data_IF_103570074681
#
_entry.id   IF_103570074681
#
_cell.length_a   1.000
_cell.length_b   1.000
_cell.length_c   1.000
_cell.angle_alpha   90.00
_cell.angle_beta   90.00
_cell.angle_gamma   90.00
#
_symmetry.space_group_name_H-M   'P 1'
#
loop_
_entity.id
_entity.type
_entity.pdbx_description
1 polymer ?
#
# COMPACT_ATOMS: atom_id res chain seq x y z
N UNK A 1 -2.36 3.37 8.20
CA UNK A 1 -1.81 2.25 7.45
C UNK A 1 -0.32 1.89 8.09
N UNK A 2 -0.07 0.53 8.65
CA UNK A 2 0.85 -0.43 9.13
C UNK A 2 1.50 -1.18 8.21
N UNK A 3 3.01 -1.53 8.91
CA UNK A 3 3.77 -1.72 8.76
C UNK A 3 3.06 -3.78 8.15
N UNK A 4 3.24 -4.36 7.24
CA UNK A 4 2.22 -5.71 7.39
C UNK A 4 1.21 -5.64 7.08
N UNK A 5 0.58 -4.56 6.43
CA UNK A 5 -0.62 -3.98 5.91
C UNK A 5 -0.78 -4.74 4.70
N UNK A 6 -1.58 -5.20 3.87
CA UNK A 6 -2.06 -5.58 2.55
C UNK A 6 -2.89 -4.20 2.05
N UNK A 7 -2.19 -3.83 0.62
CA UNK A 7 -2.85 -2.34 0.22
C UNK A 7 -2.93 -2.73 -1.15
N UNK A 8 -3.97 -1.88 -2.03
CA UNK A 8 -4.20 -1.83 -3.37
C UNK A 8 -4.15 -0.04 -3.89
N UNK A 9 -3.82 -0.06 -4.93
CA UNK A 9 -3.44 1.07 -5.55
C UNK A 9 -4.89 1.67 -5.58
N UNK A 10 -5.13 2.90 -5.34
CA UNK A 10 -6.53 3.46 -5.53
C UNK A 10 -6.84 3.63 -6.93
N UNK A 11 -5.88 3.48 -8.19
CA UNK A 11 -5.88 3.56 -9.45
C UNK A 11 -6.97 2.51 -9.80
N UNK A 12 -6.85 1.17 -8.99
CA UNK A 12 -7.27 0.15 -9.56
C UNK A 12 -8.71 -0.20 -8.33
N UNK A 13 -9.53 0.47 -8.04
CA UNK A 13 -10.53 0.41 -7.09
C UNK A 13 -11.88 0.09 -8.00
N UNK A 14 -12.16 0.76 -9.01
CA UNK A 14 -13.01 0.43 -9.92
C UNK A 14 -12.76 -0.58 -10.90
N UNK A 15 -11.67 -1.50 -10.67
CA UNK A 15 -11.97 -3.16 -11.54
C UNK A 15 -12.78 -4.04 -10.36
N UNK A 16 -12.90 -4.92 -11.38
CA UNK A 16 -14.15 -5.79 -10.72
C UNK A 16 -13.09 -7.10 -10.41
N UNK A 17 -11.69 -7.15 -11.45
CA UNK A 17 -10.72 -8.16 -11.42
C UNK A 17 -9.75 -8.63 -10.19
N UNK A 18 -9.11 -9.47 -10.19
CA UNK A 18 -8.02 -9.71 -8.76
C UNK A 18 -7.16 -8.38 -9.13
N UNK A 19 -6.83 -7.60 -8.19
CA UNK A 19 -6.14 -6.95 -8.46
C UNK A 19 -5.11 -6.87 -7.32
N UNK A 20 -3.42 -7.81 -7.26
CA UNK A 20 -2.69 -8.02 -6.58
C UNK A 20 -2.43 -6.90 -5.28
N UNK A 21 -2.57 -6.95 -3.71
CA UNK A 21 -2.56 -6.44 -2.88
C UNK A 21 -1.02 -6.74 -2.56
N UNK A 22 0.00 -5.45 -1.88
CA UNK A 22 1.01 -5.18 -2.17
C UNK A 22 1.22 -5.03 -0.47
N UNK A 23 2.48 -5.77 0.16
CA UNK A 23 2.74 -5.95 1.57
C UNK A 23 3.33 -4.36 1.63
N UNK A 24 2.62 -3.92 2.80
CA UNK A 24 3.09 -2.49 3.87
C UNK A 24 4.79 -2.97 4.62
N UNK A 25 5.92 -2.53 3.61
CA UNK A 25 7.17 -2.90 4.19
C UNK A 25 7.60 -1.77 5.37
N UNK A 26 7.34 -0.54 5.15
CA UNK A 26 7.55 0.58 6.34
C UNK A 26 6.89 2.06 5.73
N UNK A 27 6.91 2.71 6.85
CA UNK A 27 5.59 3.13 6.85
C UNK A 27 6.32 4.11 7.42
N UNK A 28 6.50 6.05 7.16
CA UNK A 28 7.00 6.75 7.82
C UNK A 28 6.52 7.56 9.63
N UNK A 29 6.68 7.93 9.80
CA UNK A 29 6.38 8.45 11.22
C UNK A 29 5.30 9.44 11.26
N UNK A 30 4.88 9.96 9.98
CA UNK A 30 3.80 10.64 9.90
C UNK A 30 2.12 10.38 9.22
N UNK A 31 3.02 9.09 8.98
CA UNK A 31 2.13 7.69 8.11
C UNK A 31 1.98 8.37 6.65
N UNK A 32 2.57 9.41 6.14
CA UNK A 32 2.06 10.11 4.76
C UNK A 32 3.05 8.86 3.30
N UNK A 33 3.94 8.29 3.76
CA UNK A 33 4.89 7.70 2.69
C UNK A 33 5.01 6.30 3.24
N UNK A 34 4.53 5.31 2.47
CA UNK A 34 5.26 4.28 2.59
C UNK A 34 6.08 3.40 1.72
N UNK A 35 6.86 2.33 1.97
CA UNK A 35 7.36 1.34 0.98
C UNK A 35 6.92 0.33 1.15
N UNK A 36 6.44 -0.75 -0.61
CA UNK A 36 5.49 -1.44 -0.82
C UNK A 36 6.40 -3.07 -1.12
N UNK A 37 6.35 -3.63 -1.10
CA UNK A 37 7.16 -4.86 -1.32
C UNK A 37 7.77 -5.16 -2.72
N UNK A 38 6.90 -4.52 -3.64
CA UNK A 38 6.89 -4.65 -5.22
C UNK A 38 8.18 -3.41 -5.79
N UNK A 39 8.44 -2.37 -4.94
CA UNK A 39 8.97 -1.44 -5.50
C UNK A 39 10.05 -1.14 -4.05
N UNK A 40 10.58 -1.63 -3.34
CA UNK A 40 11.65 -1.71 -1.49
C UNK A 40 12.47 -0.37 -1.85
N UNK A 41 12.88 0.51 -2.59
CA UNK A 41 13.70 1.51 -2.83
C UNK A 41 12.93 3.10 -3.54
N UNK A 42 12.07 2.81 -3.32
CA UNK A 42 11.09 4.14 -3.29
C UNK A 42 9.67 4.32 -2.24
N UNK A 43 10.05 5.68 -1.68
CA UNK A 43 8.34 5.74 -0.90
C UNK A 43 7.64 6.04 -1.69
N UNK A 44 6.43 5.90 -1.62
CA UNK A 44 4.98 6.03 -2.19
C UNK A 44 4.35 7.22 -1.29
N UNK A 45 3.36 7.36 -2.14
CA UNK A 45 2.34 8.63 -1.04
C UNK A 45 1.27 7.23 -0.85
N UNK A 46 1.08 7.20 0.82
CA UNK A 46 0.23 6.64 1.25
C UNK A 46 -0.91 6.86 0.90
N UNK A 47 -1.55 7.73 0.86
CA UNK A 47 -2.76 8.56 0.18
C UNK A 47 -3.32 7.55 -1.15
N UNK A 48 -2.47 7.30 -1.73
CA UNK A 48 -2.64 6.68 -3.34
C UNK A 48 -3.33 5.28 -3.13
N UNK A 49 -3.34 4.57 -1.56
CA UNK A 49 -3.59 3.03 -1.59
C UNK A 49 -4.71 2.93 -0.60
N UNK A 50 -5.34 2.44 -0.64
CA UNK A 50 -6.34 1.87 0.34
C UNK A 50 -5.55 0.01 0.83
N UNK A 51 -6.11 0.19 2.52
CA UNK A 51 -5.83 -1.13 3.02
C UNK A 51 -7.45 -2.45 2.66
N UNK A 52 -6.73 -3.26 2.40
CA UNK A 52 -7.95 -4.53 2.23
C UNK A 52 -7.59 -5.73 2.58
N UNK A 53 -6.26 -5.92 3.47
CA UNK A 53 -6.18 -6.41 4.69
C UNK A 53 -5.50 -5.74 6.37
N UNK A 54 -5.50 -5.50 7.07
CA UNK A 54 -5.21 -4.96 8.18
C UNK A 54 -4.03 -5.99 8.58
N UNK A 55 -3.00 -5.30 9.27
CA UNK A 55 -1.89 -6.28 10.04
C UNK A 55 -2.51 -6.63 11.12
#
# INVERSE_FOLDING_TARGET
MKIGDLVVSKAYQNYSDIVPAKLVLQVTNDTKHVVLEDDPNNWKLARNFFVVSAA
#
